data_IF_503878259381
#
_entry.id   IF_503878259381
#
_cell.length_a   1.000
_cell.length_b   1.000
_cell.length_c   1.000
_cell.angle_alpha   90.00
_cell.angle_beta   90.00
_cell.angle_gamma   90.00
#
_symmetry.space_group_name_H-M   'P 1'
#
loop_
_entity.id
_entity.type
_entity.pdbx_description
1 polymer ?
#
# COMPACT_ATOMS: atom_id res chain seq x y z
N UNK A 1 -2.68 20.04 -10.77
CA UNK A 1 -2.34 18.69 -11.98
C UNK A 1 -2.12 17.89 -11.46
N UNK A 2 -2.49 16.19 -10.97
CA UNK A 2 -2.57 15.25 -9.94
C UNK A 2 -2.35 14.43 -11.55
N UNK A 3 -1.14 13.60 -11.62
CA UNK A 3 -0.40 12.72 -12.64
C UNK A 3 -0.94 11.29 -12.20
N UNK A 4 -2.31 10.61 -11.96
CA UNK A 4 -2.03 9.07 -12.13
C UNK A 4 -1.92 8.75 -13.33
N UNK A 5 -0.66 7.29 -12.82
CA UNK A 5 -0.31 6.26 -13.94
C UNK A 5 -0.64 5.25 -13.69
N UNK A 6 -1.19 4.57 -14.63
CA UNK A 6 -1.87 3.23 -14.29
C UNK A 6 -1.25 2.11 -15.08
N UNK A 7 -0.12 1.38 -14.61
CA UNK A 7 0.64 0.50 -14.89
C UNK A 7 -0.35 -0.64 -14.62
N UNK A 8 -0.56 -1.24 -16.10
CA UNK A 8 -1.81 -2.40 -16.47
C UNK A 8 -0.53 -2.89 -17.24
N UNK A 9 0.19 -4.15 -16.39
CA UNK A 9 0.40 -5.78 -16.89
C UNK A 9 -0.98 -6.66 -16.97
N UNK A 10 -1.32 -6.81 -18.46
CA UNK A 10 -2.01 -7.84 -18.55
C UNK A 10 -1.76 -9.26 -18.14
N UNK A 11 -0.47 -9.77 -17.70
CA UNK A 11 0.11 -10.84 -17.38
C UNK A 11 0.20 -11.35 -15.90
N UNK A 12 -0.59 -10.25 -14.88
CA UNK A 12 -0.37 -10.51 -13.63
C UNK A 12 -1.60 -10.33 -13.14
N UNK A 13 -2.47 -11.42 -11.69
CA UNK A 13 -3.31 -11.24 -11.25
C UNK A 13 -2.92 -10.19 -10.04
N UNK A 14 -3.69 -8.80 -10.47
CA UNK A 14 -3.32 -7.42 -9.84
C UNK A 14 -4.22 -8.11 -8.26
N UNK A 15 -3.16 -7.69 -7.23
CA UNK A 15 -3.74 -7.78 -5.88
C UNK A 15 -4.45 -5.99 -5.78
N UNK A 16 -5.54 -6.06 -5.16
CA UNK A 16 -6.29 -4.94 -4.87
C UNK A 16 -6.05 -4.30 -3.37
N UNK A 17 -5.35 -2.96 -3.44
CA UNK A 17 -5.04 -2.65 -2.24
C UNK A 17 -6.34 -1.41 -2.19
N UNK A 18 -7.45 -2.00 -0.62
CA UNK A 18 -8.22 -0.46 -0.61
C UNK A 18 -7.74 -0.24 1.08
N UNK A 19 -8.01 1.19 0.89
CA UNK A 19 -7.46 2.24 1.94
C UNK A 19 -8.92 2.53 2.89
N UNK A 20 -9.40 2.20 4.09
CA UNK A 20 -10.11 2.94 4.81
C UNK A 20 -9.92 3.69 6.11
N UNK A 21 -10.91 4.30 5.91
CA UNK A 21 -10.96 5.56 7.54
C UNK A 21 -11.66 4.87 7.98
N UNK A 22 -11.42 4.26 9.81
CA UNK A 22 -12.51 3.83 10.80
C UNK A 22 -12.20 4.63 11.68
N UNK A 23 -13.16 5.24 12.03
CA UNK A 23 -13.08 6.23 13.30
C UNK A 23 -13.40 5.38 14.34
N UNK A 24 -13.74 4.37 14.53
CA UNK A 24 -14.12 3.21 15.66
C UNK A 24 -12.37 3.46 16.47
N UNK A 25 -11.55 3.05 15.92
CA UNK A 25 -10.03 3.29 16.37
C UNK A 25 -9.58 4.47 17.43
N UNK A 26 -9.55 4.06 19.03
CA UNK A 26 -9.39 5.17 20.02
C UNK A 26 -7.84 5.79 19.60
N UNK A 27 -7.12 4.86 18.89
CA UNK A 27 -5.51 5.29 18.77
C UNK A 27 -5.93 5.53 17.70
N UNK A 28 -4.69 6.93 17.10
CA UNK A 28 -4.64 7.56 15.83
C UNK A 28 -3.64 6.51 14.93
N UNK A 29 -2.68 6.01 15.37
CA UNK A 29 -1.69 5.10 15.17
C UNK A 29 -1.98 3.58 15.13
N UNK A 30 -3.05 3.42 14.91
CA UNK A 30 -3.53 2.06 15.18
C UNK A 30 -4.17 1.62 13.92
N UNK A 31 -3.48 0.76 13.16
CA UNK A 31 -3.69 -0.07 12.19
C UNK A 31 -4.43 -1.44 11.80
N UNK A 32 -4.97 -2.25 11.08
CA UNK A 32 -5.72 -3.35 11.05
C UNK A 32 -5.80 -3.68 9.36
N UNK A 33 -4.97 -5.04 9.26
CA UNK A 33 -4.44 -5.74 8.09
C UNK A 33 -5.44 -6.43 7.84
N UNK A 34 -6.74 -6.96 6.69
CA UNK A 34 -7.08 -7.88 6.16
C UNK A 34 -6.57 -8.73 5.11
N UNK A 35 -5.67 -9.48 4.55
CA UNK A 35 -5.62 -10.04 3.34
C UNK A 35 -6.23 -10.74 2.89
N UNK A 36 -6.36 -11.00 1.96
CA UNK A 36 -6.92 -12.11 1.27
C UNK A 36 -5.61 -12.37 -0.50
N UNK A 37 -5.89 -13.65 -0.74
CA UNK A 37 -5.49 -13.54 -2.35
C UNK A 37 -5.94 -12.44 -3.38
N UNK A 38 -7.03 -11.50 -3.26
CA UNK A 38 -7.12 -11.12 -4.29
C UNK A 38 -6.90 -9.63 -3.82
N UNK A 39 -7.65 -9.13 -2.55
CA UNK A 39 -7.33 -7.88 -1.87
C UNK A 39 -6.50 -8.05 -0.70
N UNK A 40 -5.93 -6.47 -0.21
CA UNK A 40 -5.30 -6.05 1.04
C UNK A 40 -6.17 -5.00 1.16
N UNK A 41 -6.93 -5.07 3.01
CA UNK A 41 -7.44 -3.85 3.01
C UNK A 41 -6.27 -3.43 4.13
N UNK A 42 -6.40 -1.80 4.59
CA UNK A 42 -5.59 -1.19 5.56
C UNK A 42 -7.01 -0.43 5.96
N UNK A 43 -7.55 -0.55 6.88
CA UNK A 43 -8.44 0.18 7.88
C UNK A 43 -7.41 1.16 9.49
N UNK A 44 -7.70 2.28 9.25
CA UNK A 44 -6.98 3.02 9.92
C UNK A 44 -8.01 4.84 10.76
N UNK A 45 -7.41 4.82 11.44
CA UNK A 45 -7.86 6.01 12.28
C UNK A 45 -7.26 7.55 11.51
N UNK A 46 -7.53 8.06 10.42
CA UNK A 46 -7.57 9.14 9.53
C UNK A 46 -5.93 8.52 8.93
N UNK A 47 -5.00 9.97 8.43
CA UNK A 47 -3.43 9.98 7.45
C UNK A 47 -2.01 8.97 8.82
N UNK A 48 -1.76 9.45 9.76
CA UNK A 48 -1.13 8.72 10.67
C UNK A 48 -1.07 7.48 10.70
N UNK A 49 -2.34 6.87 11.30
CA UNK A 49 -2.38 5.26 10.41
C UNK A 49 -2.05 4.69 9.27
N UNK A 50 -3.14 5.40 8.60
CA UNK A 50 -2.64 4.76 6.80
C UNK A 50 -1.68 4.93 6.45
N UNK A 51 -0.72 6.13 6.99
CA UNK A 51 0.63 6.09 6.56
C UNK A 51 1.31 4.91 7.27
N UNK A 52 1.29 4.64 8.14
CA UNK A 52 2.04 3.47 9.50
C UNK A 52 1.32 2.12 8.49
N UNK A 53 0.06 1.90 7.93
CA UNK A 53 -0.21 0.97 7.23
C UNK A 53 0.34 0.96 5.92
N UNK A 54 0.79 1.93 4.87
CA UNK A 54 1.15 1.76 3.68
C UNK A 54 3.01 1.27 4.54
N UNK A 55 3.51 2.04 4.94
CA UNK A 55 4.70 1.36 5.38
C UNK A 55 4.72 0.11 5.77
N UNK A 56 4.25 -0.33 6.80
CA UNK A 56 3.98 -1.71 6.65
C UNK A 56 3.82 -2.92 5.89
N UNK A 57 2.43 -2.08 5.05
CA UNK A 57 2.80 -2.92 3.69
C UNK A 57 3.80 -3.29 3.03
N UNK A 58 4.68 -2.25 2.71
CA UNK A 58 5.76 -2.24 1.68
C UNK A 58 6.82 -2.73 2.45
N UNK A 59 7.14 -3.18 3.79
CA UNK A 59 8.07 -3.87 4.50
C UNK A 59 7.71 -5.45 4.25
N UNK A 60 6.35 -5.69 4.05
CA UNK A 60 5.77 -7.12 4.02
C UNK A 60 6.12 -7.59 2.47
N UNK A 61 6.10 -6.67 1.59
CA UNK A 61 6.28 -7.14 0.11
C UNK A 61 8.06 -7.84 -0.49
N UNK A 62 7.85 -8.96 -1.00
CA UNK A 62 9.79 -9.26 -0.93
C UNK A 62 10.76 -8.35 -1.77
N UNK A 63 11.66 -8.23 -0.95
CA UNK A 63 12.75 -7.16 -1.50
C UNK A 63 13.15 -7.52 -2.70
N UNK A 64 12.77 -8.67 -3.43
CA UNK A 64 13.30 -8.62 -4.54
C UNK A 64 12.13 -8.15 -5.66
N UNK A 65 11.20 -7.27 -5.54
CA UNK A 65 10.11 -6.44 -6.01
C UNK A 65 10.82 -5.09 -6.44
N UNK A 66 12.04 -5.11 -5.47
CA UNK A 66 12.17 -3.64 -5.45
C UNK A 66 13.11 -3.72 -6.44
N UNK A 67 13.05 -3.49 -7.93
CA UNK A 67 14.23 -3.19 -8.92
C UNK A 67 14.92 -1.74 -8.77
N UNK A 68 15.97 -1.32 -8.08
CA UNK A 68 17.28 -0.58 -7.89
C UNK A 68 17.04 0.59 -9.47
N UNK A 69 15.98 1.24 -9.83
CA UNK A 69 16.88 2.44 -10.59
C UNK A 69 17.87 3.10 -10.81
N UNK A 70 18.94 2.84 -10.40
CA UNK A 70 20.39 3.25 -10.92
C UNK A 70 20.15 4.39 -11.98
N UNK A 71 19.47 5.48 -11.84
CA UNK A 71 20.15 6.04 -12.95
C UNK A 71 20.92 6.62 -13.62
N UNK A 72 21.46 5.70 -15.00
CA UNK A 72 23.07 6.42 -15.12
C UNK A 72 22.68 7.66 -16.00
N UNK A 73 23.00 8.81 -14.12
CA UNK A 73 23.56 10.10 -14.78
C UNK A 73 24.96 10.12 -15.79
N UNK A 74 24.94 9.86 -16.90
CA UNK A 74 26.47 10.30 -17.67
C UNK A 74 26.47 11.57 -17.71
#
# INVERSE_FOLDING_TARGET
>A
MQRTGFYRDSSRQAIFIQVQVDQSFQNLSQVFFAVDPHFISINANGSAGTFYGIQTLIQLLPASNIKSQTSNLK
#
